data_IF_513359209574
#
_entry.id   IF_513359209574
#
_cell.length_a   1.000
_cell.length_b   1.000
_cell.length_c   1.000
_cell.angle_alpha   90.00
_cell.angle_beta   90.00
_cell.angle_gamma   90.00
#
_symmetry.space_group_name_H-M   'P 1'
#
loop_
_entity.id
_entity.type
_entity.pdbx_description
1 polymer ?
#
# COMPACT_ATOMS: atom_id res chain seq x y z
N UNK A 1 -7.66 3.98 -12.33
CA UNK A 1 -7.35 2.43 -12.80
C UNK A 1 -5.49 2.98 -13.05
N UNK A 2 -5.16 3.63 -13.56
CA UNK A 2 -3.73 4.11 -14.05
C UNK A 2 -2.92 3.50 -13.30
N UNK A 3 -3.09 4.13 -11.86
CA UNK A 3 -2.03 3.56 -11.33
C UNK A 3 -1.64 2.45 -10.80
N UNK A 4 -2.76 1.40 -10.74
CA UNK A 4 -3.22 -0.22 -10.46
C UNK A 4 -2.80 -0.94 -11.30
N UNK A 5 -2.47 -0.50 -13.03
CA UNK A 5 -2.17 -1.14 -13.78
C UNK A 5 -0.51 -1.64 -14.25
N UNK A 6 0.07 -0.33 -13.71
CA UNK A 6 1.78 -0.34 -13.66
C UNK A 6 2.09 -1.04 -12.93
N UNK A 7 1.49 -1.99 -11.56
CA UNK A 7 1.75 -3.30 -10.60
C UNK A 7 0.80 -4.28 -11.32
N UNK A 8 -0.08 -4.62 -12.21
CA UNK A 8 -0.84 -5.80 -12.51
C UNK A 8 -0.25 -6.85 -12.76
N UNK A 9 0.47 -6.83 -13.06
CA UNK A 9 1.41 -7.84 -14.20
C UNK A 9 2.26 -8.27 -13.26
N UNK A 10 2.57 -7.46 -12.03
CA UNK A 10 3.65 -8.19 -10.78
C UNK A 10 3.32 -8.67 -10.28
N UNK A 11 1.68 -8.41 -10.08
CA UNK A 11 1.24 -8.77 -8.57
C UNK A 11 0.01 -9.64 -8.88
N UNK A 12 -1.60 -9.13 -9.38
CA UNK A 12 -2.41 -9.28 -9.10
C UNK A 12 -3.03 -10.18 -10.37
N UNK A 13 -2.40 -10.13 -11.12
CA UNK A 13 -2.09 -10.93 -12.45
C UNK A 13 -1.70 -12.57 -11.91
N UNK A 14 -0.51 -12.85 -11.54
CA UNK A 14 0.24 -14.05 -11.31
C UNK A 14 -0.85 -14.55 -10.36
N UNK A 15 -1.03 -13.73 -8.84
CA UNK A 15 -1.98 -14.17 -8.00
C UNK A 15 -3.13 -14.05 -8.74
N UNK A 16 -4.28 -14.16 -9.25
CA UNK A 16 -5.48 -14.60 -9.47
C UNK A 16 -4.95 -15.98 -10.41
N UNK A 17 -4.12 -16.03 -11.32
CA UNK A 17 -3.87 -17.77 -11.73
C UNK A 17 -3.38 -18.68 -10.67
N UNK A 18 -2.83 -18.56 -9.60
CA UNK A 18 -2.07 -18.69 -8.90
C UNK A 18 -3.14 -19.67 -8.04
N UNK A 19 -4.62 -18.80 -7.88
CA UNK A 19 -5.57 -19.86 -6.96
C UNK A 19 -6.78 -20.18 -7.90
N UNK A 20 -6.25 -20.64 -8.88
CA UNK A 20 -6.98 -21.33 -9.86
C UNK A 20 -7.74 -22.66 -9.26
N UNK A 21 -7.14 -23.08 -7.96
CA UNK A 21 -7.07 -24.84 -7.57
C UNK A 21 -7.95 -24.21 -5.84
N UNK A 22 -8.62 -23.26 -5.80
CA UNK A 22 -8.72 -22.47 -4.50
C UNK A 22 -10.24 -22.82 -4.36
N UNK A 23 -11.27 -22.89 -3.24
CA UNK A 23 -11.95 -23.27 -3.14
C UNK A 23 -12.87 -21.78 -2.30
N UNK A 24 -11.86 -20.64 -2.08
CA UNK A 24 -12.76 -19.54 -1.46
C UNK A 24 -11.43 -18.43 -2.43
N UNK A 25 -11.28 -18.21 -3.55
CA UNK A 25 -9.85 -17.76 -4.69
C UNK A 25 -10.46 -16.02 -3.76
N UNK A 26 -11.38 -15.62 -3.61
CA UNK A 26 -11.49 -14.20 -3.32
C UNK A 26 -11.09 -14.04 -2.08
N UNK A 27 -11.50 -14.60 -0.67
CA UNK A 27 -10.76 -14.41 0.66
C UNK A 27 -9.02 -14.53 0.37
N UNK A 28 -8.98 -15.38 0.30
CA UNK A 28 -7.59 -16.01 -0.32
C UNK A 28 -6.68 -15.12 -1.04
N UNK A 29 -7.37 -14.44 -2.02
CA UNK A 29 -6.82 -13.55 -2.99
C UNK A 29 -6.26 -12.23 -2.09
N UNK A 30 -7.15 -11.42 -1.79
CA UNK A 30 -7.15 -10.72 -0.17
C UNK A 30 -6.18 -11.14 0.57
N UNK A 31 -6.42 -11.62 1.27
CA UNK A 31 -5.09 -12.12 2.50
C UNK A 31 -3.40 -12.52 1.83
N UNK A 32 -3.40 -13.33 0.21
CA UNK A 32 -2.25 -13.06 -0.10
C UNK A 32 -1.38 -11.96 -0.77
N UNK A 33 -2.78 -10.89 -1.14
CA UNK A 33 -2.20 -9.67 -1.59
C UNK A 33 -1.92 -8.56 -0.57
N UNK A 34 -2.58 -8.34 0.80
CA UNK A 34 -1.83 -8.24 2.11
C UNK A 34 -1.03 -8.34 2.08
N UNK A 35 -0.62 -9.51 2.12
CA UNK A 35 1.07 -10.37 2.60
C UNK A 35 1.52 -10.13 1.70
N UNK A 36 1.73 -9.94 0.48
CA UNK A 36 2.43 -9.31 -0.95
C UNK A 36 3.07 -7.80 -0.31
N UNK A 37 1.93 -7.08 -0.29
CA UNK A 37 2.24 -5.58 -0.04
C UNK A 37 2.87 -5.37 1.23
N UNK A 38 2.79 -5.92 2.68
CA UNK A 38 3.63 -5.99 3.40
C UNK A 38 4.89 -6.50 3.39
N UNK A 39 5.06 -7.44 2.81
CA UNK A 39 6.69 -8.65 2.16
C UNK A 39 7.65 -7.61 1.62
N UNK A 40 6.74 -6.79 0.73
CA UNK A 40 7.49 -6.02 -0.60
C UNK A 40 7.95 -4.82 -0.49
N UNK A 41 7.44 -3.97 0.86
CA UNK A 41 7.51 -2.81 1.42
C UNK A 41 6.65 -1.80 -0.02
N UNK A 42 5.73 -2.58 -0.75
CA UNK A 42 5.26 -2.39 -1.89
C UNK A 42 4.53 -0.74 -2.21
N UNK A 43 3.78 -0.21 -0.78
CA UNK A 43 3.01 1.11 -0.56
C UNK A 43 4.36 1.89 -0.81
N UNK A 44 5.48 2.08 0.06
CA UNK A 44 6.68 3.21 -0.44
C UNK A 44 7.28 2.76 -1.87
N UNK A 45 7.19 2.32 -2.29
CA UNK A 45 7.60 1.86 -3.93
C UNK A 45 6.21 2.75 -5.14
N UNK A 46 5.29 2.66 -4.33
CA UNK A 46 4.02 3.15 -5.18
C UNK A 46 4.10 4.88 -5.01
N UNK A 47 4.12 5.13 -3.82
CA UNK A 47 4.38 6.44 -3.42
C UNK A 47 5.65 7.04 -4.29
N UNK A 48 7.06 6.25 -3.98
CA UNK A 48 8.28 7.29 -5.21
C UNK A 48 7.49 6.58 -6.88
N UNK A 49 6.78 5.75 -7.29
CA UNK A 49 6.92 5.96 -8.60
C UNK A 49 5.73 6.71 -8.82
N UNK A 50 4.40 7.14 -8.21
CA UNK A 50 3.79 8.24 -8.33
C UNK A 50 4.39 9.94 -8.16
N UNK A 51 4.66 9.88 -7.30
CA UNK A 51 5.95 11.14 -7.17
C UNK A 51 6.73 11.60 -8.40
N UNK A 52 7.85 10.30 -8.63
CA UNK A 52 8.55 10.59 -9.66
C UNK A 52 7.54 10.76 -10.90
N UNK A 53 6.28 10.07 -11.49
CA UNK A 53 5.48 10.04 -12.84
C UNK A 53 4.97 11.95 -12.47
N UNK A 54 4.42 12.33 -11.51
CA UNK A 54 4.08 13.67 -11.23
C UNK A 54 5.26 14.95 -11.17
N UNK A 55 6.08 14.43 -10.64
CA UNK A 55 6.63 15.81 -10.24
C UNK A 55 8.04 15.23 -10.91
N UNK A 56 8.77 15.27 -11.74
CA UNK A 56 10.21 14.74 -11.69
C UNK A 56 11.29 15.61 -12.07
N UNK A 57 10.73 16.42 -11.45
CA UNK A 57 11.94 17.18 -11.77
C UNK A 57 12.95 17.88 -10.26
N UNK A 58 11.67 17.65 -9.28
CA UNK A 58 12.02 17.40 -7.89
C UNK A 58 13.38 16.93 -6.82
N UNK A 59 14.07 17.88 -6.86
CA UNK A 59 15.25 17.46 -6.35
C UNK A 59 14.80 17.05 -5.06
N UNK A 60 14.07 15.78 -4.15
CA UNK A 60 13.78 15.51 -3.33
C UNK A 60 14.74 14.35 -2.67
N UNK A 61 15.08 14.78 -1.10
CA UNK A 61 15.62 13.56 -0.17
C UNK A 61 14.88 12.12 -0.34
N UNK A 62 15.30 11.04 -0.56
CA UNK A 62 15.22 9.93 -0.12
C UNK A 62 14.28 10.03 0.82
N UNK A 63 13.65 9.58 0.95
CA UNK A 63 12.45 9.34 2.34
C UNK A 63 13.39 8.49 3.21
N UNK A 64 13.66 8.57 4.72
CA UNK A 64 14.10 7.94 5.71
C UNK A 64 12.93 6.21 6.34
N UNK A 65 13.72 5.59 6.06
CA UNK A 65 12.59 4.03 6.11
C UNK A 65 12.41 4.29 7.71
N UNK A 66 12.83 4.98 8.65
CA UNK A 66 12.61 4.88 10.05
C UNK A 66 11.73 6.60 10.69
N UNK A 67 11.45 7.39 9.75
CA UNK A 67 10.15 7.85 9.92
C UNK A 67 8.82 7.26 9.52
N UNK A 68 8.77 5.85 10.50
CA UNK A 68 7.55 5.12 9.93
C UNK A 68 6.54 5.17 11.47
N UNK A 69 6.36 6.71 11.62
CA UNK A 69 5.62 7.31 12.15
C UNK A 69 4.31 7.24 11.13
N UNK A 70 3.32 7.15 10.98
CA UNK A 70 2.46 7.36 9.57
C UNK A 70 1.32 8.13 10.81
N UNK A 71 1.15 9.57 10.84
CA UNK A 71 0.17 10.34 11.24
C UNK A 71 -0.69 10.12 10.28
N UNK A 72 -1.88 9.68 11.13
CA UNK A 72 -3.67 9.79 9.99
C UNK A 72 -3.98 11.07 10.04
N UNK A 73 -4.48 11.34 8.68
CA UNK A 73 -5.52 12.56 8.72
C UNK A 73 -6.60 12.78 9.34
N UNK A 74 -7.04 13.35 10.00
CA UNK A 74 -8.18 13.71 10.38
C UNK A 74 -8.88 14.32 9.94
N UNK A 75 -10.34 15.02 9.27
CA UNK A 75 -10.86 16.18 8.78
C UNK A 75 -10.79 17.17 9.70
N UNK A 76 -11.79 16.88 10.78
CA UNK A 76 -11.68 17.46 12.05
C UNK A 76 -10.62 18.18 12.95
N UNK A 77 -9.79 17.41 13.17
CA UNK A 77 -8.55 17.54 14.19
C UNK A 77 -7.03 17.76 13.37
N UNK A 78 -7.11 17.69 11.85
CA UNK A 78 -5.92 17.18 11.23
C UNK A 78 -4.99 16.60 11.25
N UNK A 79 -3.54 16.32 11.82
CA UNK A 79 -2.93 15.28 11.63
C UNK A 79 -2.85 15.10 13.31
N UNK A 80 -2.84 13.56 13.29
CA UNK A 80 -3.23 12.28 14.70
C UNK A 80 -2.36 11.36 14.66
N UNK A 81 -1.72 11.21 15.49
CA UNK A 81 -1.07 9.79 15.68
C UNK A 81 -1.38 8.72 14.74
N UNK A 82 -0.45 7.94 13.91
CA UNK A 82 -1.27 6.45 13.87
C UNK A 82 -0.57 5.97 14.56
N UNK A 83 -0.86 4.55 13.96
CA UNK A 83 -0.64 3.00 15.20
C UNK A 83 -1.57 3.65 16.17
N UNK A 84 -2.70 4.14 16.93
CA UNK A 84 -3.07 4.04 17.98
C UNK A 84 -4.56 3.23 17.29
N UNK A 85 -5.32 2.62 18.51
CA UNK A 85 -6.15 1.69 18.14
C UNK A 85 -7.48 3.26 18.63
N UNK A 86 -7.88 3.64 18.03
CA UNK A 86 -9.23 4.74 18.15
C UNK A 86 -10.69 4.16 18.32
N UNK A 87 -10.58 2.38 17.65
CA UNK A 87 -12.25 1.96 18.89
C UNK A 87 -12.41 1.67 20.00
N UNK A 88 -13.22 2.89 20.33
CA UNK A 88 -13.49 2.61 21.55
C UNK A 88 -12.95 1.57 22.81
N UNK A 89 -12.74 1.67 23.95
CA UNK A 89 -12.43 0.19 24.61
C UNK A 89 -14.09 -0.23 25.04
N UNK A 90 -13.73 -2.02 25.07
CA UNK A 90 -15.28 -2.02 25.33
C UNK A 90 -15.92 -1.70 25.93
#
# INVERSE_FOLDING_TARGET
YDIADLYKAELTIPLAFSLNASTNPEAEARRSFRNGLRLFRLLPRIVHDIRSLLDPDSDRAEPDPEEELVDLWDPVAGTIPGGTNHGGAP
#
